data_IF_916391918168
#
_entry.id   IF_916391918168
#
_cell.length_a   1.000
_cell.length_b   1.000
_cell.length_c   1.000
_cell.angle_alpha   90.00
_cell.angle_beta   90.00
_cell.angle_gamma   90.00
#
_symmetry.space_group_name_H-M   'P 1'
#
loop_
_entity.id
_entity.type
_entity.pdbx_description
1 polymer ?
#
# COMPACT_ATOMS: atom_id res chain seq x y z
N UNK A 1 -13.78 -13.70 5.45
CA UNK A 1 -14.00 -15.65 5.20
C UNK A 1 -14.63 -15.72 3.60
N UNK A 2 -15.40 -14.53 3.24
CA UNK A 2 -15.91 -14.38 2.03
C UNK A 2 -14.75 -14.13 0.89
N UNK A 3 -13.74 -12.98 1.15
CA UNK A 3 -12.74 -12.96 0.06
C UNK A 3 -11.53 -13.38 0.15
N UNK A 4 -11.68 -14.76 1.02
CA UNK A 4 -10.77 -16.15 0.81
C UNK A 4 -11.16 -16.90 0.39
N UNK A 5 -12.27 -17.44 0.50
CA UNK A 5 -13.03 -18.07 -0.36
C UNK A 5 -13.26 -17.95 -1.82
N UNK A 6 -13.83 -16.44 -2.41
CA UNK A 6 -13.50 -16.33 -3.29
C UNK A 6 -11.85 -16.30 -3.91
N UNK A 7 -11.33 -15.79 -3.88
CA UNK A 7 -9.90 -16.06 -4.08
C UNK A 7 -9.33 -17.25 -4.08
N UNK A 8 -9.73 -18.41 -3.62
CA UNK A 8 -9.32 -20.04 -3.37
C UNK A 8 -10.43 -20.39 -4.54
N UNK A 9 -11.39 -19.60 -5.06
CA UNK A 9 -12.40 -20.32 -6.49
C UNK A 9 -11.42 -19.53 -7.78
N UNK A 10 -10.70 -18.75 -7.63
CA UNK A 10 -10.60 -17.39 -8.75
C UNK A 10 -8.98 -18.35 -8.74
N UNK A 11 -8.29 -18.89 -7.70
CA UNK A 11 -6.91 -19.43 -8.00
C UNK A 11 -7.37 -21.17 -8.40
N UNK A 12 -7.94 -21.44 -8.41
CA UNK A 12 -8.68 -23.20 -8.88
C UNK A 12 -8.85 -22.93 -10.14
N UNK A 13 -9.89 -22.20 -10.60
CA UNK A 13 -10.09 -21.80 -12.15
C UNK A 13 -8.97 -21.15 -12.77
N UNK A 14 -8.07 -20.26 -12.30
CA UNK A 14 -6.29 -19.98 -12.61
C UNK A 14 -5.69 -21.19 -13.35
N UNK A 15 -5.36 -22.64 -12.19
CA UNK A 15 -4.60 -23.69 -12.21
C UNK A 15 -5.63 -24.99 -13.10
N UNK A 16 -7.30 -25.09 -13.35
CA UNK A 16 -7.98 -25.41 -14.17
C UNK A 16 -7.99 -25.02 -15.46
N UNK A 17 -7.33 -23.86 -15.92
CA UNK A 17 -7.13 -23.06 -17.13
C UNK A 17 -5.83 -23.44 -17.63
N UNK A 18 -4.65 -23.59 -16.92
CA UNK A 18 -3.10 -23.93 -16.62
C UNK A 18 -2.90 -25.49 -17.16
N UNK A 19 -3.89 -26.60 -16.61
CA UNK A 19 -4.23 -27.68 -16.35
C UNK A 19 -4.70 -28.30 -17.38
N UNK A 20 -5.80 -28.00 -18.13
CA UNK A 20 -6.61 -27.92 -19.43
C UNK A 20 -5.70 -27.92 -20.70
N UNK A 21 -4.60 -26.32 -20.44
CA UNK A 21 -4.19 -26.11 -21.36
C UNK A 21 -3.17 -26.92 -21.77
N UNK A 22 -2.20 -27.47 -20.80
CA UNK A 22 -1.14 -28.64 -21.21
C UNK A 22 -1.85 -29.53 -21.28
N UNK A 23 -2.93 -29.94 -20.73
CA UNK A 23 -3.13 -31.38 -21.35
C UNK A 23 -3.82 -31.22 -22.62
N UNK A 24 -3.92 -30.52 -23.31
CA UNK A 24 -4.34 -30.22 -24.77
C UNK A 24 -3.13 -30.19 -25.79
N UNK A 25 -2.24 -29.72 -24.94
CA UNK A 25 -0.88 -29.39 -25.75
C UNK A 25 -0.05 -31.01 -26.02
N UNK A 26 -0.37 -31.97 -24.59
CA UNK A 26 0.47 -33.05 -24.42
C UNK A 26 -0.49 -34.18 -25.13
N UNK A 27 -1.72 -34.53 -24.59
CA UNK A 27 -2.44 -35.47 -25.05
C UNK A 27 -2.54 -35.25 -26.92
N UNK A 28 -2.38 -34.32 -27.47
CA UNK A 28 -2.50 -34.06 -29.13
C UNK A 28 -1.34 -33.98 -29.88
N UNK A 29 -0.99 -34.52 -30.94
CA UNK A 29 0.15 -34.28 -31.71
C UNK A 29 0.00 -33.44 -32.64
N UNK A 30 0.75 -32.56 -32.84
CA UNK A 30 0.70 -31.57 -34.06
C UNK A 30 0.84 -32.36 -35.19
N UNK A 31 -0.16 -31.60 -36.32
CA UNK A 31 -0.93 -30.35 -36.46
C UNK A 31 -2.18 -30.93 -35.81
N UNK A 32 -2.97 -30.39 -34.73
CA UNK A 32 -4.12 -29.96 -34.25
C UNK A 32 -4.59 -28.71 -33.44
N UNK A 33 -5.54 -28.43 -33.75
CA UNK A 33 -6.21 -26.87 -33.79
C UNK A 33 -6.75 -27.01 -31.74
N UNK A 34 -6.30 -28.29 -31.19
CA UNK A 34 -6.53 -28.01 -29.91
C UNK A 34 -5.08 -27.80 -29.13
N UNK A 35 -3.82 -27.75 -30.24
CA UNK A 35 -2.92 -27.15 -29.58
C UNK A 35 -2.85 -25.51 -29.45
N UNK A 36 -3.27 -24.77 -30.30
CA UNK A 36 -3.59 -23.79 -30.19
C UNK A 36 -4.91 -23.14 -29.31
N UNK A 37 -5.87 -24.04 -28.84
CA UNK A 37 -6.37 -23.68 -27.78
C UNK A 37 -5.99 -23.89 -26.45
N UNK A 38 -4.75 -24.65 -26.44
CA UNK A 38 -3.86 -24.73 -25.13
C UNK A 38 -3.18 -24.16 -25.27
N UNK A 39 -2.38 -23.77 -26.13
CA UNK A 39 -1.14 -22.33 -26.25
C UNK A 39 -1.91 -21.18 -24.94
N UNK A 40 -3.24 -21.03 -26.03
CA UNK A 40 -4.37 -19.81 -25.54
C UNK A 40 -4.89 -19.83 -24.06
N UNK A 41 -5.21 -21.05 -23.80
CA UNK A 41 -5.88 -21.25 -22.18
C UNK A 41 -4.62 -20.97 -21.60
N UNK A 42 -3.59 -21.69 -21.89
CA UNK A 42 -2.19 -21.10 -20.89
C UNK A 42 -1.79 -19.57 -20.97
N UNK A 43 -1.51 -18.83 -21.90
CA UNK A 43 -1.34 -17.76 -22.26
C UNK A 43 -2.41 -16.64 -21.42
N UNK A 44 -3.56 -16.91 -21.12
CA UNK A 44 -4.67 -16.81 -20.33
C UNK A 44 -4.60 -16.82 -18.77
N UNK A 45 -4.38 -18.35 -18.32
CA UNK A 45 -3.60 -18.68 -16.63
C UNK A 45 -3.01 -17.45 -16.72
N UNK A 46 -1.29 -17.16 -17.63
CA UNK A 46 -0.71 -16.84 -17.40
C UNK A 46 -0.99 -14.99 -16.98
N UNK A 47 -1.63 -14.46 -18.25
CA UNK A 47 -2.50 -13.71 -17.88
C UNK A 47 -3.52 -13.27 -16.67
N UNK A 48 -4.02 -14.40 -16.02
CA UNK A 48 -5.09 -14.28 -15.05
C UNK A 48 -4.09 -14.19 -13.75
N UNK A 49 -3.18 -15.21 -13.72
CA UNK A 49 -2.22 -15.43 -12.52
C UNK A 49 -2.05 -14.39 -11.37
N UNK A 50 -1.80 -14.83 -10.11
CA UNK A 50 -2.12 -13.89 -9.02
C UNK A 50 -0.65 -13.17 -9.14
N UNK A 51 -0.57 -11.48 -8.97
CA UNK A 51 0.38 -10.91 -8.82
C UNK A 51 1.30 -10.40 -7.48
N UNK A 52 1.81 -11.46 -6.94
CA UNK A 52 2.69 -11.04 -5.63
C UNK A 52 3.38 -9.87 -5.17
N UNK A 53 3.16 -9.12 -6.11
CA UNK A 53 4.37 -7.93 -6.28
C UNK A 53 5.49 -7.75 -6.25
N UNK A 54 6.38 -6.62 -6.68
CA UNK A 54 7.89 -6.75 -6.90
C UNK A 54 7.85 -5.65 -5.62
N UNK A 55 9.50 -5.32 -5.51
CA UNK A 55 10.04 -4.36 -4.56
C UNK A 55 10.14 -3.41 -5.72
N UNK A 56 9.72 -2.32 -5.42
CA UNK A 56 9.71 -1.11 -6.15
C UNK A 56 11.25 -0.80 -6.80
N UNK A 57 11.60 -0.40 -7.69
CA UNK A 57 12.17 -0.43 -8.50
C UNK A 57 13.52 1.36 -8.13
N UNK A 58 12.91 1.95 -7.73
CA UNK A 58 13.13 3.27 -6.95
C UNK A 58 13.40 3.43 -5.59
N UNK A 59 12.72 2.02 -5.07
CA UNK A 59 13.24 2.02 -3.66
C UNK A 59 14.90 1.78 -3.49
N UNK A 60 15.59 2.48 -2.34
CA UNK A 60 16.71 2.47 -1.72
C UNK A 60 16.74 1.54 -0.81
N UNK A 61 17.17 0.28 -1.24
CA UNK A 61 17.44 -0.97 0.24
C UNK A 61 18.66 -0.47 0.63
N UNK A 62 18.26 -0.35 2.37
CA UNK A 62 19.49 -0.14 3.25
C UNK A 62 20.16 -1.36 3.68
N UNK A 63 21.55 -1.06 3.86
CA UNK A 63 22.28 -2.10 4.31
C UNK A 63 22.08 -1.87 6.52
N UNK A 64 22.09 -2.76 7.07
CA UNK A 64 21.74 -2.63 8.72
C UNK A 64 23.43 -2.24 8.65
N UNK A 65 24.38 -2.81 8.16
CA UNK A 65 25.74 -2.06 8.57
C UNK A 65 25.70 -0.63 8.26
N UNK A 66 25.22 0.26 7.57
CA UNK A 66 24.87 1.61 7.31
C UNK A 66 24.01 2.28 8.24
N UNK A 67 22.81 1.61 8.55
CA UNK A 67 21.89 2.46 8.97
C UNK A 67 21.78 1.44 10.53
N UNK A 68 22.49 1.46 11.55
CA UNK A 68 22.38 0.38 12.47
C UNK A 68 21.54 0.42 13.34
N UNK A 69 21.01 1.96 13.99
CA UNK A 69 20.17 2.73 14.70
C UNK A 69 18.90 2.70 14.29
N UNK A 70 18.81 2.73 12.91
CA UNK A 70 17.55 2.98 12.51
C UNK A 70 16.99 1.63 12.29
N UNK A 71 17.56 0.46 12.25
CA UNK A 71 17.55 -0.95 12.33
C UNK A 71 17.04 -1.58 13.49
N UNK A 72 18.05 -0.99 14.77
CA UNK A 72 17.59 -0.93 15.85
C UNK A 72 16.51 -0.68 16.66
N UNK A 73 16.17 0.34 15.86
CA UNK A 73 14.91 1.26 16.52
C UNK A 73 13.60 0.01 15.36
N UNK A 74 14.08 -0.21 14.32
CA UNK A 74 13.17 -1.27 13.78
C UNK A 74 12.37 -2.29 14.43
N UNK A 75 13.97 -3.00 14.97
CA UNK A 75 13.40 -4.52 15.83
C UNK A 75 12.75 -3.97 17.37
N UNK A 76 13.06 -2.87 17.87
CA UNK A 76 12.71 -2.58 19.14
C UNK A 76 11.44 -2.54 19.22
N UNK A 77 10.39 -1.78 17.85
CA UNK A 77 9.15 -1.54 17.74
C UNK A 77 8.74 -2.89 17.24
N UNK A 78 9.10 -3.48 16.32
CA UNK A 78 8.62 -5.28 16.23
C UNK A 78 8.25 -5.77 16.95
N UNK A 79 9.53 -5.76 17.97
CA UNK A 79 9.65 -6.79 19.57
C UNK A 79 8.24 -6.03 20.36
N UNK A 80 8.16 -5.07 20.35
CA UNK A 80 6.73 -4.24 21.34
C UNK A 80 5.91 -4.49 20.95
N UNK A 81 5.20 -4.83 19.40
CA UNK A 81 4.18 -4.43 18.51
C UNK A 81 3.98 -6.53 18.50
N UNK A 82 4.91 -7.30 18.78
CA UNK A 82 4.79 -8.75 17.81
C UNK A 82 4.91 -8.83 16.91
N UNK A 83 5.38 -7.62 16.28
CA UNK A 83 5.52 -7.77 14.38
C UNK A 83 6.58 -8.89 13.97
N UNK A 84 6.64 -9.58 12.90
CA UNK A 84 8.08 -9.81 12.19
C UNK A 84 8.79 -8.88 11.84
N UNK A 85 9.97 -9.10 12.07
CA UNK A 85 11.27 -7.53 11.99
C UNK A 85 10.94 -8.08 10.43
N UNK A 86 10.95 -6.14 9.36
CA UNK A 86 11.43 -6.70 7.93
C UNK A 86 12.70 -7.32 7.38
N UNK A 87 12.33 -8.26 6.29
CA UNK A 87 13.73 -8.73 5.62
C UNK A 87 14.19 -7.86 4.58
N UNK A 88 13.29 -6.64 4.84
CA UNK A 88 13.86 -5.60 3.54
C UNK A 88 13.25 -4.28 4.54
N UNK A 89 14.40 -3.13 4.46
CA UNK A 89 14.01 -1.89 4.86
C UNK A 89 14.93 -0.80 3.85
N UNK A 90 14.07 -0.01 3.47
CA UNK A 90 14.30 0.59 2.40
C UNK A 90 13.99 1.98 2.39
N UNK A 91 14.41 3.35 1.56
CA UNK A 91 13.57 4.58 1.73
C UNK A 91 13.60 5.04 0.49
N UNK A 92 12.45 5.77 0.46
CA UNK A 92 12.39 6.81 -0.97
C UNK A 92 12.41 8.42 -0.74
N UNK A 93 11.91 8.58 -1.56
CA UNK A 93 11.48 10.05 -2.15
C UNK A 93 9.49 10.83 -1.76
N UNK A 94 9.05 10.12 -1.29
CA UNK A 94 7.32 9.96 -1.48
C UNK A 94 7.00 10.66 -0.17
N UNK A 95 5.75 11.69 0.14
CA UNK A 95 5.34 12.19 1.19
C UNK A 95 4.69 10.65 2.26
N UNK A 96 5.17 9.76 2.50
CA UNK A 96 4.09 8.01 2.89
C UNK A 96 5.33 7.34 3.64
N UNK A 97 5.11 6.25 4.12
CA UNK A 97 5.38 5.07 4.48
C UNK A 97 4.73 4.01 4.31
N UNK A 98 5.18 2.86 3.95
CA UNK A 98 4.76 1.17 4.01
C UNK A 98 5.13 0.11 4.40
N UNK A 99 4.61 -0.70 4.84
CA UNK A 99 5.10 -2.12 5.25
C UNK A 99 3.73 -3.37 5.00
N UNK A 100 5.02 -3.66 3.62
CA UNK A 100 4.22 -4.97 3.11
C UNK A 100 4.78 -6.10 3.00
N UNK A 101 4.07 -6.95 1.95
CA UNK A 101 5.08 -8.31 1.69
C UNK A 101 5.32 -8.96 -0.24
N UNK A 102 6.47 -8.49 -0.42
CA UNK A 102 6.58 -9.01 -1.79
C UNK A 102 7.24 -10.24 -2.55
N UNK A 103 6.83 -10.65 -3.51
CA UNK A 103 7.29 -11.67 -4.44
C UNK A 103 6.73 -13.17 -3.52
N UNK A 104 7.16 -14.13 -4.23
CA UNK A 104 6.74 -15.54 -3.54
C UNK A 104 6.75 -16.08 -2.31
N UNK A 105 8.06 -15.59 -2.13
CA UNK A 105 8.40 -15.98 -0.49
C UNK A 105 7.87 -15.43 0.30
N UNK A 106 6.88 -14.15 0.02
CA UNK A 106 6.92 -13.14 0.54
C UNK A 106 7.28 -12.50 1.84
N UNK A 107 8.79 -11.81 1.41
CA UNK A 107 9.78 -11.01 1.93
C UNK A 107 9.28 -9.68 2.91
N UNK A 108 8.97 -9.77 4.18
CA UNK A 108 8.57 -8.56 4.73
C UNK A 108 8.93 -7.27 4.48
N UNK A 109 8.82 -6.34 3.64
CA UNK A 109 9.53 -4.89 3.36
C UNK A 109 8.55 -3.85 4.12
N UNK A 110 9.72 -3.30 4.75
CA UNK A 110 8.80 -1.47 5.04
C UNK A 110 9.64 -0.53 4.34
N UNK A 111 9.10 0.44 3.60
CA UNK A 111 9.57 1.55 3.28
C UNK A 111 9.39 2.83 4.09
N UNK A 112 10.19 3.61 4.30
CA UNK A 112 10.03 4.93 4.76
C UNK A 112 10.60 6.37 4.00
N UNK A 113 9.57 7.02 3.56
CA UNK A 113 9.29 7.97 2.99
C UNK A 113 9.93 9.15 3.53
N UNK A 114 11.39 9.49 2.96
CA UNK A 114 12.42 10.00 3.89
C UNK A 114 11.68 11.80 4.19
N UNK A 115 10.93 12.46 3.33
CA UNK A 115 10.32 13.58 3.69
C UNK A 115 9.25 13.77 5.04
N UNK A 116 8.40 12.47 4.47
CA UNK A 116 7.57 11.95 6.15
C UNK A 116 8.42 12.11 7.23
N UNK A 117 9.29 10.95 7.22
CA UNK A 117 9.86 10.57 8.13
C UNK A 117 11.10 11.31 8.87
N UNK A 118 11.54 12.51 7.87
CA UNK A 118 12.21 13.54 8.54
C UNK A 118 11.67 14.67 8.90
N UNK A 119 10.33 14.95 9.02
CA UNK A 119 9.48 15.87 9.15
C UNK A 119 8.72 15.25 10.52
N UNK A 120 8.61 14.15 10.92
CA UNK A 120 8.27 13.76 12.53
C UNK A 120 9.00 13.76 13.34
N UNK A 121 8.72 14.30 14.75
CA UNK A 121 9.40 14.33 15.81
C UNK A 121 9.63 12.93 16.69
N UNK A 122 10.66 12.46 17.19
CA UNK A 122 11.06 11.60 17.57
C UNK A 122 10.30 10.48 17.95
N UNK A 123 8.85 10.50 19.31
CA UNK A 123 7.56 9.83 19.23
C UNK A 123 7.13 9.12 18.26
N UNK A 124 6.41 10.42 17.65
CA UNK A 124 5.83 9.68 15.97
C UNK A 124 6.80 9.13 14.85
N UNK A 125 8.41 9.04 15.08
CA UNK A 125 8.65 8.02 14.33
C UNK A 125 8.26 6.98 14.78
N UNK A 126 8.37 6.27 16.46
CA UNK A 126 8.38 5.19 16.75
C UNK A 126 6.34 5.58 16.13
N UNK A 127 5.90 5.50 16.30
CA UNK A 127 4.45 6.03 16.26
C UNK A 127 4.26 5.18 14.65
N UNK A 128 4.98 5.76 13.65
CA UNK A 128 4.62 5.50 12.26
C UNK A 128 5.30 4.04 12.03
N UNK A 129 6.52 3.81 12.51
CA UNK A 129 6.77 2.06 12.79
C UNK A 129 5.66 1.36 12.94
N UNK A 130 5.09 1.62 14.60
CA UNK A 130 4.27 1.34 14.92
C UNK A 130 2.99 0.79 14.34
N UNK A 131 2.55 1.86 13.36
CA UNK A 131 2.05 1.35 12.75
C UNK A 131 2.20 0.90 11.49
N UNK A 132 2.89 0.92 10.69
CA UNK A 132 3.35 -0.06 9.86
C UNK A 132 3.65 -1.32 9.94
N UNK A 133 4.36 -1.73 10.80
CA UNK A 133 4.43 -3.05 10.98
C UNK A 133 3.17 -3.58 11.81
N UNK A 134 2.31 -3.01 12.38
CA UNK A 134 1.28 -3.63 13.33
C UNK A 134 0.43 -4.11 11.46
N UNK A 135 0.29 -3.59 10.42
CA UNK A 135 -0.22 -4.27 9.27
C UNK A 135 0.25 -5.87 9.21
N UNK A 136 1.71 -5.75 9.68
CA UNK A 136 2.16 -7.56 9.88
C UNK A 136 1.37 -8.56 10.30
N UNK A 137 0.61 -8.10 11.77
CA UNK A 137 -0.05 -8.79 12.78
C UNK A 137 -1.71 -8.84 12.42
N UNK A 138 -2.11 -7.64 12.11
CA UNK A 138 -3.30 -7.47 12.16
C UNK A 138 -4.27 -8.11 10.72
N UNK A 139 -4.06 -8.70 9.87
CA UNK A 139 -4.37 -9.58 8.86
C UNK A 139 -5.12 -9.30 7.73
N UNK A 140 -4.33 -7.68 7.61
CA UNK A 140 -5.04 -6.86 6.56
C UNK A 140 -4.91 -7.88 4.99
N UNK A 141 -6.30 -7.96 4.36
CA UNK A 141 -6.88 -8.73 3.66
C UNK A 141 -5.98 -7.80 1.78
N UNK A 142 -5.32 -7.13 1.67
CA UNK A 142 -4.69 -6.64 1.02
C UNK A 142 -3.40 -7.60 1.15
N UNK A 143 -2.90 -7.85 2.17
CA UNK A 143 -2.00 -8.24 2.21
C UNK A 143 -1.54 -10.07 2.52
N UNK A 144 -2.57 -10.74 2.40
CA UNK A 144 -2.62 -11.72 2.83
C UNK A 144 -2.79 -12.45 1.68
N UNK A 145 -1.97 -13.54 1.19
CA UNK A 145 -1.98 -14.57 -0.06
C UNK A 145 -3.29 -15.07 -0.09
N UNK A 146 -4.26 -15.53 0.57
CA UNK A 146 -5.46 -16.14 0.33
C UNK A 146 -6.64 -14.96 -0.01
N UNK A 147 -6.30 -13.66 0.01
CA UNK A 147 -7.24 -12.72 -0.48
C UNK A 147 -6.73 -11.81 -1.51
N UNK A 148 -5.34 -11.72 -2.27
CA UNK A 148 -4.98 -10.88 -3.09
C UNK A 148 -5.55 -11.37 -4.74
N UNK A 149 -5.59 -12.33 -4.03
CA UNK A 149 -6.29 -12.53 -6.11
C UNK A 149 -7.69 -11.61 -6.24
N UNK A 150 -8.67 -12.00 -5.40
CA UNK A 150 -9.69 -11.27 -5.58
C UNK A 150 -9.77 -9.99 -6.06
N UNK A 151 -8.57 -9.08 -5.37
CA UNK A 151 -8.18 -7.75 -5.84
C UNK A 151 -7.51 -7.60 -7.28
N UNK A 152 -6.95 -8.43 -7.66
CA UNK A 152 -6.23 -8.64 -9.14
C UNK A 152 -6.93 -9.45 -9.81
N UNK A 153 -7.33 -10.55 -9.81
CA UNK A 153 -7.48 -11.31 -11.36
C UNK A 153 -8.60 -11.19 -11.56
N UNK A 154 -9.30 -10.61 -11.12
CA UNK A 154 -11.18 -9.97 -11.57
C UNK A 154 -11.01 -8.66 -12.27
N UNK A 155 -10.11 -7.82 -11.70
CA UNK A 155 -9.80 -6.51 -12.50
C UNK A 155 -8.95 -7.31 -13.78
N UNK A 156 -7.78 -8.20 -13.96
CA UNK A 156 -7.38 -8.24 -15.24
C UNK A 156 -8.15 -9.14 -15.99
N UNK A 157 -8.84 -9.75 -15.74
CA UNK A 157 -9.99 -10.46 -16.85
C UNK A 157 -10.68 -9.49 -17.15
N UNK A 158 -11.25 -8.40 -16.73
CA UNK A 158 -12.24 -7.38 -17.30
C UNK A 158 -11.49 -6.74 -18.74
N UNK A 159 -10.39 -6.12 -18.12
CA UNK A 159 -9.24 -5.67 -19.03
C UNK A 159 -9.36 -6.55 -20.08
N UNK A 160 -8.71 -8.02 -20.18
CA UNK A 160 -8.78 -9.04 -21.57
C UNK A 160 -9.65 -9.19 -21.38
N UNK A 161 -11.07 -8.67 -21.54
CA UNK A 161 -12.39 -8.91 -22.42
C UNK A 161 -13.00 -7.70 -22.97
N UNK A 162 -12.38 -6.88 -22.63
CA UNK A 162 -12.53 -5.49 -22.74
C UNK A 162 -12.49 -5.27 -24.58
N UNK A 163 -13.84 -5.04 -25.38
CA UNK A 163 -13.74 -4.90 -26.62
C UNK A 163 -12.62 -3.89 -27.02
N UNK A 164 -11.80 -4.68 -28.40
CA UNK A 164 -10.88 -3.73 -28.64
C UNK A 164 -11.18 -3.67 -30.50
N UNK A 165 -10.92 -2.67 -30.80
CA UNK A 165 -11.58 -2.27 -32.40
C UNK A 165 -10.44 -3.55 -33.26
N UNK A 166 -10.31 -4.76 -33.65
CA UNK A 166 -9.24 -5.38 -34.15
C UNK A 166 -9.79 -5.88 -35.47
N UNK A 167 -11.06 -5.42 -35.71
CA UNK A 167 -12.04 -5.54 -36.85
C UNK A 167 -12.21 -4.72 -38.19
N UNK A 168 -10.98 -4.37 -39.24
CA UNK A 168 -11.46 -3.87 -40.54
C UNK A 168 -12.09 -5.12 -41.78
N UNK A 169 -12.90 -4.71 -41.29
CA UNK A 169 -13.78 -5.91 -42.59
C UNK A 169 -14.84 -5.29 -42.75
N UNK A 170 -15.47 -5.60 -44.32
CA UNK A 170 -16.54 -4.45 -45.25
C UNK A 170 -17.66 -5.61 -45.15
N UNK A 171 -17.38 -6.68 -44.93
CA UNK A 171 -19.19 -7.50 -45.02
C UNK A 171 -20.01 -7.54 -44.11
N UNK A 172 -21.13 -7.55 -44.58
CA UNK A 172 -22.13 -7.56 -43.76
C UNK A 172 -22.19 -8.63 -42.82
N UNK A 173 -21.75 -10.26 -42.94
CA UNK A 173 -21.75 -11.11 -41.93
C UNK A 173 -20.45 -10.74 -41.01
N UNK A 174 -19.77 -10.29 -41.63
CA UNK A 174 -18.71 -10.34 -40.47
C UNK A 174 -18.96 -8.64 -39.31
N UNK A 175 -20.10 -8.09 -39.91
CA UNK A 175 -19.71 -6.48 -38.84
C UNK A 175 -21.32 -7.36 -38.09
N UNK A 176 -22.30 -8.34 -38.75
CA UNK A 176 -22.59 -8.57 -37.39
C UNK A 176 -22.03 -9.32 -36.70
N UNK A 177 -21.31 -10.21 -36.58
CA UNK A 177 -20.55 -11.14 -36.02
C UNK A 177 -19.66 -10.17 -35.24
N UNK A 178 -19.13 -9.53 -35.68
CA UNK A 178 -18.49 -8.53 -34.54
C UNK A 178 -19.28 -7.77 -33.84
N UNK A 179 -19.97 -7.40 -34.51
CA UNK A 179 -21.49 -6.36 -33.58
C UNK A 179 -21.70 -7.36 -31.90
N UNK A 180 -22.16 -8.89 -32.28
CA UNK A 180 -22.62 -9.93 -31.90
C UNK A 180 -21.32 -10.44 -30.66
N UNK A 181 -20.21 -10.31 -31.24
CA UNK A 181 -19.06 -10.66 -30.20
C UNK A 181 -18.59 -9.45 -29.54
N UNK A 182 -18.81 -8.12 -29.82
CA UNK A 182 -18.45 -6.94 -29.17
C UNK A 182 -19.62 -6.52 -27.84
N UNK A 183 -20.83 -6.58 -28.17
CA UNK A 183 -22.02 -6.92 -27.22
C UNK A 183 -21.47 -8.27 -25.88
N UNK A 184 -21.37 -9.19 -26.40
CA UNK A 184 -21.16 -10.34 -25.73
C UNK A 184 -19.73 -10.03 -24.64
N UNK A 185 -18.61 -9.23 -25.79
CA UNK A 185 -17.45 -9.33 -24.75
C UNK A 185 -17.62 -8.00 -23.62
N UNK A 186 -18.17 -7.17 -24.06
CA UNK A 186 -18.72 -5.69 -22.79
C UNK A 186 -19.68 -6.28 -21.83
N UNK A 187 -20.86 -7.31 -22.18
CA UNK A 187 -21.24 -7.49 -21.20
C UNK A 187 -20.46 -8.34 -20.00
N UNK A 188 -19.98 -9.55 -20.77
CA UNK A 188 -18.99 -10.12 -20.03
C UNK A 188 -17.66 -9.20 -18.82
N UNK A 189 -17.02 -8.26 -19.65
CA UNK A 189 -16.42 -7.77 -19.01
C UNK A 189 -17.17 -6.91 -18.00
N UNK A 190 -18.19 -5.96 -18.44
CA UNK A 190 -19.40 -5.25 -17.38
C UNK A 190 -19.63 -6.38 -15.94
N UNK A 191 -19.88 -7.68 -16.15
CA UNK A 191 -20.13 -8.63 -15.28
C UNK A 191 -19.22 -8.76 -14.59
N UNK A 192 -17.51 -9.13 -14.78
CA UNK A 192 -16.47 -9.30 -14.33
C UNK A 192 -15.86 -8.12 -13.32
N UNK A 193 -16.21 -6.84 -13.92
CA UNK A 193 -16.02 -5.42 -13.50
C UNK A 193 -17.09 -5.44 -12.17
N UNK A 194 -18.20 -5.79 -12.11
CA UNK A 194 -18.93 -5.45 -11.21
C UNK A 194 -18.71 -6.25 -10.36
N UNK A 195 -18.51 -7.60 -10.26
CA UNK A 195 -18.14 -8.55 -9.11
C UNK A 195 -16.91 -8.00 -8.86
N UNK A 196 -15.65 -7.48 -9.13
CA UNK A 196 -14.39 -7.13 -8.86
C UNK A 196 -14.76 -6.10 -7.69
N UNK A 197 -15.64 -5.02 -8.63
CA UNK A 197 -16.31 -3.93 -7.31
C UNK A 197 -16.72 -4.14 -6.02
N UNK A 198 -17.56 -5.49 -6.17
CA UNK A 198 -18.37 -5.65 -5.07
C UNK A 198 -17.81 -6.68 -3.84
N UNK A 199 -16.50 -7.39 -4.41
CA UNK A 199 -15.39 -8.03 -3.65
C UNK A 199 -14.13 -7.12 -2.96
N UNK A 200 -14.24 -5.88 -4.18
CA UNK A 200 -13.38 -4.64 -3.61
C UNK A 200 -14.03 -3.52 -2.18
N UNK A 201 -15.16 -3.87 -2.16
CA UNK A 201 -16.50 -3.16 -1.52
C UNK A 201 -16.58 -4.05 0.01
N UNK A 202 -16.33 -5.11 -0.61
CA UNK A 202 -16.65 -6.14 0.98
C UNK A 202 -15.28 -6.59 1.70
N UNK A 203 -14.06 -6.08 0.74
CA UNK A 203 -12.56 -6.17 1.50
C UNK A 203 -12.39 -5.32 2.03
N UNK A 204 -12.55 -3.56 1.42
CA UNK A 204 -12.44 -2.22 2.37
C UNK A 204 -12.87 -1.80 3.32
N UNK A 205 -14.36 -3.02 4.26
CA UNK A 205 -14.43 -3.12 5.61
C UNK A 205 -13.68 -3.32 6.12
N UNK A 206 -12.47 -4.63 5.42
CA UNK A 206 -11.78 -5.29 6.17
C UNK A 206 -10.30 -4.64 6.27
N UNK A 207 -10.26 -3.97 5.31
CA UNK A 207 -8.43 -2.95 5.58
C UNK A 207 -8.78 -1.97 6.46
N UNK A 208 -10.43 -1.04 6.05
CA UNK A 208 -10.36 -0.08 7.54
C UNK A 208 -10.45 -0.34 8.84
N UNK A 209 -10.22 -1.58 9.00
CA UNK A 209 -10.41 -2.93 10.86
C UNK A 209 -8.82 -2.55 10.41
N UNK A 210 -7.89 -3.09 9.59
CA UNK A 210 -6.61 -3.26 9.93
C UNK A 210 -6.28 -2.29 10.37
N UNK A 211 -7.15 -1.12 9.77
CA UNK A 211 -5.82 0.71 9.71
C UNK A 211 -6.33 0.76 11.36
N UNK A 212 -7.38 0.77 12.01
CA UNK A 212 -7.82 1.18 13.47
C UNK A 212 -6.91 0.07 14.63
N UNK A 213 -6.96 -1.17 13.95
CA UNK A 213 -5.77 -2.22 14.83
C UNK A 213 -4.60 -1.55 14.90
N UNK A 214 -3.91 -1.26 13.42
CA UNK A 214 -2.38 -0.33 13.18
C UNK A 214 -1.97 0.57 13.88
N UNK A 215 -3.42 1.36 14.07
CA UNK A 215 -3.37 2.68 14.98
C UNK A 215 -3.62 2.27 16.92
N UNK A 216 -3.51 1.28 17.01
CA UNK A 216 -3.63 0.29 18.33
C UNK A 216 -2.20 -0.17 18.56
N UNK A 217 -1.55 -0.22 17.40
CA UNK A 217 -0.22 -0.64 17.37
C UNK A 217 1.16 0.18 17.60
N UNK A 218 0.40 1.49 16.99
CA UNK A 218 1.03 2.59 16.90
C UNK A 218 1.15 2.77 18.32
N UNK A 219 -0.13 2.97 19.36
CA UNK A 219 -0.40 4.03 20.57
C UNK A 219 0.54 2.61 21.41
N UNK A 220 0.57 1.24 20.98
CA UNK A 220 1.21 0.15 22.14
C UNK A 220 2.45 0.84 21.94
N UNK A 221 3.40 1.14 20.99
CA UNK A 221 4.57 1.12 20.30
C UNK A 221 5.36 2.71 21.39
N UNK A 222 4.65 3.81 21.10
CA UNK A 222 5.18 5.13 20.93
C UNK A 222 4.03 5.99 22.26
N UNK A 223 2.92 5.32 22.50
CA UNK A 223 2.08 5.55 23.67
C UNK A 223 0.72 6.57 22.80
N UNK A 224 -0.06 6.75 23.00
CA UNK A 224 -1.35 7.16 22.66
C UNK A 224 -1.59 8.69 22.62
N UNK A 225 -0.48 9.83 22.72
CA UNK A 225 0.10 10.86 22.78
C UNK A 225 0.69 11.09 21.47
N UNK A 226 1.59 10.01 21.12
CA UNK A 226 2.35 9.98 19.75
C UNK A 226 1.96 9.64 18.93
N UNK A 227 1.01 8.48 18.98
CA UNK A 227 0.00 7.91 18.04
C UNK A 227 -1.13 8.94 17.75
N UNK A 228 -1.49 9.81 18.33
CA UNK A 228 -2.96 10.50 18.20
C UNK A 228 -1.71 12.10 17.38
N UNK A 229 -0.88 12.41 17.64
CA UNK A 229 -0.01 13.44 16.89
C UNK A 229 0.53 12.73 15.78
N UNK A 230 1.05 11.49 15.36
CA UNK A 230 0.85 11.27 14.20
C UNK A 230 -0.03 11.57 13.40
N UNK A 231 -1.44 11.16 13.65
CA UNK A 231 -2.64 11.59 13.00
C UNK A 231 -2.59 12.84 12.40
N UNK A 232 -2.37 13.35 13.82
CA UNK A 232 -2.83 14.99 13.29
C UNK A 232 -1.93 15.72 12.18
N UNK A 233 -0.18 14.74 12.06
CA UNK A 233 0.70 15.14 11.18
C UNK A 233 0.16 14.74 9.34
N UNK A 234 -0.97 13.18 9.61
CA UNK A 234 -1.62 12.99 8.41
C UNK A 234 -2.46 13.85 7.75
N UNK A 235 -3.42 14.46 8.91
CA UNK A 235 -4.61 15.30 8.76
C UNK A 235 -3.72 16.71 8.22
N UNK A 236 -3.06 17.00 8.69
CA UNK A 236 -1.86 18.42 7.81
C UNK A 236 -0.54 17.94 7.04
N UNK A 237 -1.22 16.92 6.14
CA UNK A 237 -0.05 15.85 5.02
C UNK A 237 0.33 16.86 4.11
N UNK A 238 -0.55 18.19 3.48
CA UNK A 238 -0.44 18.86 2.31
C UNK A 238 0.74 20.18 3.50
N UNK A 239 0.31 20.65 4.15
CA UNK A 239 1.33 21.47 5.21
C UNK A 239 2.43 20.74 5.27
N UNK A 240 2.64 19.72 5.39
CA UNK A 240 4.10 18.86 5.50
C UNK A 240 4.80 18.80 4.18
N UNK A 241 3.94 18.74 3.40
CA UNK A 241 4.53 18.68 1.52
C UNK A 241 4.98 20.08 1.12
N UNK A 242 4.42 21.12 1.73
CA UNK A 242 4.85 22.45 1.59
C UNK A 242 5.75 23.32 2.26
N UNK A 243 6.11 22.36 3.49
CA UNK A 243 7.02 23.02 4.46
C UNK A 243 8.25 22.59 3.99
N UNK A 244 7.99 21.24 3.63
CA UNK A 244 9.28 20.12 3.14
C UNK A 244 10.26 20.61 1.81
N UNK A 245 8.93 20.80 0.98
CA UNK A 245 9.54 21.51 -0.59
C UNK A 245 10.05 22.45 -0.26
N UNK A 246 9.35 23.46 0.54
CA UNK A 246 10.12 25.01 0.93
C UNK A 246 11.31 25.65 1.51
N UNK A 247 11.66 24.29 2.77
CA UNK A 247 12.73 23.85 3.00
C UNK A 247 13.77 23.04 2.31
N UNK A 248 13.71 22.38 1.80
CA UNK A 248 14.44 21.66 1.00
C UNK A 248 15.28 22.52 -0.01
N UNK A 249 13.92 23.55 -1.23
CA UNK A 249 14.48 24.44 -2.20
C UNK A 249 15.63 25.42 -1.47
N UNK A 250 15.22 25.72 -0.14
CA UNK A 250 16.66 26.71 0.51
C UNK A 250 17.98 26.21 0.45
N UNK A 251 17.36 24.65 0.61
CA UNK A 251 19.19 23.36 0.62
C UNK A 251 18.95 23.25 1.75
N UNK A 252 18.04 22.92 2.72
CA UNK A 252 17.93 22.55 4.69
C UNK A 252 17.87 21.19 4.68
N UNK A 253 17.73 20.48 5.49
CA UNK A 253 18.05 18.82 5.21
C UNK A 253 16.51 18.76 6.78
N UNK A 254 16.57 17.39 7.06
CA UNK A 254 15.59 16.87 7.95
C UNK A 254 15.56 17.39 9.32
N UNK A 255 16.24 18.35 9.64
CA UNK A 255 16.15 18.66 11.17
C UNK A 255 15.54 20.25 10.82
N UNK A 256 15.05 20.67 9.64
CA UNK A 256 14.76 22.36 9.16
C UNK A 256 13.31 21.69 8.63
N UNK A 257 13.32 20.91 7.99
CA UNK A 257 11.91 20.46 7.77
C UNK A 257 11.33 19.76 9.18
N UNK A 258 11.53 19.22 9.74
CA UNK A 258 11.25 19.02 11.49
C UNK A 258 10.44 20.33 11.70
N UNK A 259 11.84 21.03 11.94
CA UNK A 259 11.37 22.48 12.72
C UNK A 259 10.25 23.01 12.37
N UNK A 260 10.52 23.71 10.84
CA UNK A 260 9.04 23.96 9.96
C UNK A 260 7.99 23.34 9.82
N UNK A 261 7.93 21.85 10.31
CA UNK A 261 6.48 21.49 10.36
C UNK A 261 6.06 21.33 11.85
N UNK A 262 6.97 21.28 12.54
CA UNK A 262 6.56 21.72 13.94
C UNK A 262 6.39 23.30 14.26
N UNK A 263 6.50 24.33 13.56
CA UNK A 263 6.31 25.59 13.68
C UNK A 263 4.68 25.43 12.72
N UNK A 264 4.68 24.92 11.99
CA UNK A 264 3.60 24.96 11.04
C UNK A 264 1.99 24.13 12.24
N UNK A 265 2.72 23.10 12.44
CA UNK A 265 1.84 22.73 13.58
C UNK A 265 1.31 23.65 14.78
N UNK A 266 1.91 24.35 15.24
CA UNK A 266 1.82 25.40 16.59
C UNK A 266 0.89 26.11 16.32
N UNK A 267 1.34 27.38 14.65
CA UNK A 267 0.32 28.10 13.97
C UNK A 267 -1.08 27.33 13.62
N UNK A 268 -1.56 26.05 13.49
CA UNK A 268 -2.59 25.46 12.88
C UNK A 268 -3.03 24.68 14.32
N UNK A 269 -2.53 25.29 15.10
CA UNK A 269 -3.41 24.18 16.73
C UNK A 269 -4.70 24.60 16.80
N UNK A 270 -4.70 26.03 16.50
CA UNK A 270 -6.87 26.46 16.95
C UNK A 270 -7.65 26.01 15.89
N UNK A 271 -6.93 25.63 14.35
CA UNK A 271 -7.95 24.90 13.20
C UNK A 271 -8.23 23.52 13.78
N UNK A 272 -7.07 22.92 14.45
CA UNK A 272 -6.90 21.34 14.18
C UNK A 272 -8.31 20.87 14.36
N UNK A 273 -9.10 20.82 15.82
CA UNK A 273 -9.99 20.37 15.78
C UNK A 273 -11.14 20.08 14.46
N UNK A 274 -11.27 21.42 14.05
CA UNK A 274 -11.89 21.54 13.21
C UNK A 274 -11.19 20.72 11.63
N UNK A 275 -10.10 20.78 11.60
CA UNK A 275 -9.72 19.50 10.53
C UNK A 275 -9.85 18.52 10.86
N UNK A 276 -10.08 17.69 12.56
CA UNK A 276 -10.05 16.55 12.37
C UNK A 276 -11.57 16.10 11.94
N UNK A 277 -12.17 17.03 12.50
CA UNK A 277 -13.82 17.16 11.81
C UNK A 277 -14.58 17.38 10.41
N UNK A 278 -13.50 17.91 9.91
CA UNK A 278 -13.35 18.15 8.24
C UNK A 278 -13.21 16.70 7.43
N UNK A 279 -12.30 16.26 8.19
CA UNK A 279 -11.37 14.66 7.57
C UNK A 279 -12.70 13.67 7.68
N UNK A 280 -13.55 14.20 9.04
CA UNK A 280 -14.56 12.85 9.11
C UNK A 280 -16.06 13.05 8.16
N UNK A 281 -16.17 14.40 7.83
CA UNK A 281 -16.92 14.88 6.37
C UNK A 281 -16.56 14.32 5.25
N UNK A 282 -15.61 14.63 4.57
CA UNK A 282 -14.91 14.79 3.31
C UNK A 282 -14.23 13.22 3.32
N UNK A 283 -13.75 12.81 4.18
CA UNK A 283 -12.72 11.45 3.84
C UNK A 283 -13.98 10.09 4.26
N UNK A 284 -14.95 10.02 4.65
CA UNK A 284 -16.02 9.25 4.67
C UNK A 284 -16.66 8.90 3.56
N UNK A 285 -16.13 7.37 2.87
CA UNK A 285 -16.75 6.48 1.82
C UNK A 285 -16.56 5.23 2.21
N UNK A 286 -17.58 4.67 1.49
CA UNK A 286 -17.43 3.04 1.54
C UNK A 286 -16.33 2.68 0.42
N UNK A 287 -16.04 3.58 -0.22
CA UNK A 287 -14.82 3.02 -1.38
C UNK A 287 -13.48 3.70 -0.75
N UNK A 288 -13.31 4.15 0.59
CA UNK A 288 -12.32 4.75 1.08
C UNK A 288 -11.13 3.39 1.40
N UNK A 289 -10.05 3.89 0.90
CA UNK A 289 -9.49 2.94 1.45
C UNK A 289 -8.53 3.00 2.67
N UNK A 290 -8.54 3.92 3.52
CA UNK A 290 -8.25 4.48 4.98
C UNK A 290 -9.98 5.15 5.48
N UNK A 291 -10.07 4.71 7.13
CA UNK A 291 -11.07 5.76 7.63
C UNK A 291 -10.25 6.95 7.51
N UNK A 292 -11.03 7.83 7.75
CA UNK A 292 -11.07 9.34 7.85
C UNK A 292 -9.72 9.46 9.12
N UNK A 293 -9.15 10.21 9.33
CA UNK A 293 -7.95 10.46 9.68
C UNK A 293 -8.63 10.87 11.45
N UNK A 294 -9.40 12.37 11.29
CA UNK A 294 -10.49 12.31 12.63
C UNK A 294 -11.38 10.97 13.39
N UNK A 295 -11.82 10.05 12.71
CA UNK A 295 -12.12 9.05 13.02
C UNK A 295 -11.32 8.30 14.18
N UNK A 296 -10.04 8.18 13.20
CA UNK A 296 -8.75 7.21 14.10
C UNK A 296 -8.59 8.06 15.30
N UNK A 297 -8.29 8.95 15.12
CA UNK A 297 -7.64 10.07 15.89
C UNK A 297 -8.83 9.84 17.45
N UNK A 298 -10.06 10.13 17.19
CA UNK A 298 -11.54 9.99 17.95
C UNK A 298 -11.17 8.34 18.68
N UNK A 299 -11.17 7.01 17.88
CA UNK A 299 -11.09 5.84 18.23
C UNK A 299 -9.86 5.93 19.54
N UNK A 300 -8.81 6.39 18.99
CA UNK A 300 -7.45 6.28 19.93
C UNK A 300 -7.77 7.03 21.38
N UNK A 301 -8.42 8.71 21.01
CA UNK A 301 -8.47 9.26 22.60
C UNK A 301 -9.63 8.54 22.85
N UNK A 302 -10.02 7.85 22.71
CA UNK A 302 -11.67 7.08 23.60
C UNK A 302 -11.15 6.23 24.50
N UNK A 303 -9.63 5.32 24.29
CA UNK A 303 -9.44 4.53 24.61
C UNK A 303 -8.38 4.87 25.68
N UNK A 304 -8.40 3.75 27.05
CA UNK A 304 -7.17 3.93 28.29
C UNK A 304 -5.81 4.19 26.95
N UNK A 305 -5.36 5.01 27.91
CA UNK A 305 -4.16 5.21 27.24
C UNK A 305 -3.17 4.95 27.78
N UNK A 306 -2.03 4.37 26.19
CA UNK A 306 -0.86 3.43 26.37
C UNK A 306 0.15 4.65 27.02
N UNK A 307 1.17 4.12 27.75
CA UNK A 307 2.93 4.86 28.31
C UNK A 307 3.23 3.98 26.75
N UNK A 308 4.66 4.87 26.56
CA UNK A 308 5.47 4.69 25.32
C UNK A 308 6.39 3.09 25.57
N UNK A 309 6.34 2.23 24.98
CA UNK A 309 6.56 1.09 25.27
C UNK A 309 7.98 0.99 24.79
N UNK A 310 8.45 1.69 23.96
CA UNK A 310 9.71 2.61 22.92
C UNK A 310 9.79 3.69 23.11
N UNK A 311 10.71 4.30 23.43
CA UNK A 311 11.25 5.49 23.68
C UNK A 311 12.45 6.13 22.38
N UNK A 312 12.16 6.98 21.79
CA UNK A 312 12.81 7.16 20.87
C UNK A 312 13.24 8.79 21.40
N UNK A 313 14.89 8.74 21.99
CA UNK A 313 15.22 10.12 22.53
C UNK A 313 15.73 11.17 21.30
N UNK A 314 16.21 12.33 21.00
CA UNK A 314 16.79 13.09 20.20
C UNK A 314 17.91 13.00 19.62
N UNK A 315 18.83 12.31 20.79
CA UNK A 315 20.16 11.68 20.32
C UNK A 315 20.26 10.81 19.67
N UNK A 316 19.10 9.41 19.80
CA UNK A 316 19.25 8.16 18.45
C UNK A 316 18.60 8.95 17.71
N UNK A 317 17.64 9.67 17.80
CA UNK A 317 16.86 10.24 16.17
C UNK A 317 17.64 11.39 15.55
N UNK A 318 19.04 11.60 15.78
CA UNK A 318 19.53 12.70 14.96
C UNK A 318 20.96 11.69 14.62
N UNK A 319 21.06 10.38 15.62
CA UNK A 319 22.07 9.14 14.84
C UNK A 319 21.04 8.62 13.42
N UNK A 320 20.26 8.45 13.49
CA UNK A 320 19.14 7.82 12.33
C UNK A 320 19.44 9.03 11.16
N UNK A 321 19.27 10.15 11.67
CA UNK A 321 19.23 10.76 10.50
C UNK A 321 20.68 11.16 10.32
N UNK A 322 21.94 11.10 10.57
CA UNK A 322 23.10 11.25 10.46
C UNK A 322 23.47 9.97 9.27
N UNK A 323 22.79 8.80 9.50
CA UNK A 323 23.07 7.50 8.94
C UNK A 323 22.20 7.26 7.41
N UNK A 324 21.27 8.26 7.76
CA UNK A 324 20.39 8.68 6.83
C UNK A 324 21.07 10.23 5.77
N UNK A 325 22.05 10.42 6.11
CA UNK A 325 22.09 11.67 5.44
C UNK A 325 22.55 11.92 3.60
N UNK A 326 23.39 10.43 3.62
CA UNK A 326 22.97 10.68 1.71
C UNK A 326 21.85 10.16 0.82
N UNK A 327 20.97 9.99 1.62
CA UNK A 327 19.94 9.44 1.10
C UNK A 327 18.78 10.73 1.44
N UNK A 328 18.77 11.93 2.31
CA UNK A 328 18.63 13.07 2.53
C UNK A 328 18.80 13.94 1.42
N UNK A 329 19.86 13.77 1.19
CA UNK A 329 20.30 14.98 0.19
C UNK A 329 20.14 14.61 -1.41
N UNK A 330 20.15 13.38 -2.00
CA UNK A 330 19.57 12.78 -2.96
C UNK A 330 18.04 13.19 -3.10
N UNK A 331 17.20 12.88 -1.70
CA UNK A 331 15.70 13.26 -1.48
C UNK A 331 15.75 14.82 -1.74
N UNK A 332 16.30 15.65 -1.41
CA UNK A 332 16.20 17.02 -1.25
C UNK A 332 16.15 17.54 -2.72
N UNK A 333 17.42 17.40 -3.11
CA UNK A 333 17.64 17.57 -4.71
C UNK A 333 16.18 17.28 -5.41
N UNK A 334 16.01 15.93 -5.51
CA UNK A 334 14.67 15.12 -6.31
C UNK A 334 13.54 16.51 -5.95
N UNK A 335 13.63 16.51 -5.17
CA UNK A 335 12.21 17.33 -4.45
C UNK A 335 11.94 18.85 -4.76
N UNK A 336 13.59 19.51 -4.57
CA UNK A 336 13.89 20.88 -5.30
C UNK A 336 13.59 21.17 -7.47
N UNK A 337 13.67 20.03 -7.28
CA UNK A 337 13.44 20.09 -9.23
C UNK A 337 12.23 19.67 -9.49
N UNK A 338 11.25 18.99 -8.87
CA UNK A 338 10.03 18.51 -9.01
C UNK A 338 8.83 20.11 -8.37
N UNK A 339 8.60 21.00 -10.02
CA UNK A 339 7.88 21.55 -9.70
C UNK A 339 6.43 21.21 -9.61
#
# INVERSE_FOLDING_TARGET
MVTGAASLVLLAGVFALAGTGIWLIVAFRFPNPSIVLGVALLGLAVALRPRFGRLDEDLEVLDRARAPELFRLVDEVAAAVGAPVPEVVGVDGDLNAYAGRVGLRRRAVLCLGLPYWGSLTPPERVALLGHELGHFVNGDPRRALLTQPAFTTLGSAANLVRPVDTVSGAGIFELLGAALARAFQWTLARLLFAVHVALVCVALRDIQRAEYLADEMSARAAGTAAATSLLDATVAVDSIALAVRREARAGHGPQRWRAAVTEARVAAADPLPRRRQLSVREETSLFASHPPSGLRHRMLASRPAYEPAVVLDEERSARIDAELAREYERVRRNISWSG
#
